data_IF_288797043268
#
_entry.id   IF_288797043268
#
_cell.length_a   1.000
_cell.length_b   1.000
_cell.length_c   1.000
_cell.angle_alpha   90.00
_cell.angle_beta   90.00
_cell.angle_gamma   90.00
#
_symmetry.space_group_name_H-M   'P 1'
#
loop_
_entity.id
_entity.type
_entity.pdbx_description
1 polymer ?
#
# COMPACT_ATOMS: atom_id res chain seq x y z
N UNK A 1 17.81 4.91 8.71
CA UNK A 1 17.09 3.95 7.96
C UNK A 1 16.29 5.21 6.93
N UNK A 2 16.38 5.30 5.92
CA UNK A 2 15.52 5.93 5.05
C UNK A 2 14.51 4.80 4.77
N UNK A 3 13.48 5.29 4.52
CA UNK A 3 11.68 4.94 4.34
C UNK A 3 11.89 4.92 2.89
N UNK A 4 12.31 3.72 2.22
CA UNK A 4 12.02 3.92 0.79
C UNK A 4 10.87 3.35 0.40
N UNK A 5 9.75 4.52 0.11
CA UNK A 5 8.68 4.66 0.20
C UNK A 5 8.79 3.92 -1.45
N UNK A 6 7.42 3.28 -2.14
CA UNK A 6 7.49 2.08 -3.37
C UNK A 6 6.47 3.24 -3.75
N UNK A 7 6.81 3.61 -5.31
CA UNK A 7 5.59 3.56 -6.04
C UNK A 7 5.12 2.66 -7.79
N UNK A 8 5.34 1.60 -6.82
CA UNK A 8 5.04 0.70 -7.83
C UNK A 8 5.06 -1.09 -6.88
N UNK A 9 4.06 -2.08 -7.48
CA UNK A 9 3.96 -3.31 -6.66
C UNK A 9 3.88 -4.24 -7.52
N UNK A 10 4.51 -5.71 -7.45
CA UNK A 10 3.74 -6.44 -7.97
C UNK A 10 2.97 -7.28 -7.64
N UNK A 11 1.44 -7.16 -8.33
CA UNK A 11 0.30 -7.78 -7.97
C UNK A 11 -0.17 -9.13 -8.02
N UNK A 12 -0.24 -10.67 -7.56
CA UNK A 12 -0.16 -11.61 -7.44
C UNK A 12 -1.33 -12.16 -8.21
N UNK A 13 -2.31 -11.27 -8.16
CA UNK A 13 -3.58 -11.67 -8.51
C UNK A 13 -3.61 -11.50 -9.99
N UNK A 14 -3.09 -10.34 -10.49
CA UNK A 14 -2.81 -9.77 -11.81
C UNK A 14 -1.79 -10.50 -12.36
N UNK A 15 -0.61 -11.37 -11.76
CA UNK A 15 1.08 -11.45 -12.11
C UNK A 15 1.65 -11.01 -13.01
N UNK A 16 1.40 -8.88 -12.36
CA UNK A 16 1.72 -7.96 -12.80
C UNK A 16 2.31 -6.85 -12.20
N UNK A 17 3.18 -5.92 -12.65
CA UNK A 17 3.47 -4.77 -11.78
C UNK A 17 2.60 -3.92 -12.22
N UNK A 18 1.54 -3.42 -10.64
CA UNK A 18 0.81 -2.14 -10.47
C UNK A 18 1.38 -1.23 -10.33
N UNK A 19 1.50 0.13 -10.69
CA UNK A 19 1.91 1.44 -10.00
C UNK A 19 0.80 2.09 -9.21
N UNK A 20 1.18 2.74 -8.28
CA UNK A 20 0.57 3.02 -7.04
C UNK A 20 -0.04 3.91 -7.47
N UNK A 21 -0.60 5.17 -9.00
CA UNK A 21 -0.92 5.86 -9.57
C UNK A 21 -2.37 4.75 -10.08
N UNK A 22 -2.46 3.75 -10.16
CA UNK A 22 -3.23 3.09 -11.29
C UNK A 22 -3.83 2.55 -9.85
N UNK A 23 -3.59 1.84 -8.55
CA UNK A 23 -3.68 1.49 -7.22
C UNK A 23 -4.86 2.59 -6.65
N UNK A 24 -4.83 3.70 -6.87
CA UNK A 24 -5.08 4.31 -5.90
C UNK A 24 -6.46 5.37 -6.97
N UNK A 25 -6.56 5.45 -7.99
CA UNK A 25 -7.17 5.43 -8.99
C UNK A 25 -8.50 4.27 -8.56
N UNK A 26 -8.05 3.52 -8.93
CA UNK A 26 -8.65 1.82 -8.28
C UNK A 26 -9.40 2.21 -7.14
N UNK A 27 -8.47 2.02 -6.37
CA UNK A 27 -8.94 2.53 -4.65
C UNK A 27 -10.37 3.93 -4.71
N UNK A 28 -9.88 4.92 -5.33
CA UNK A 28 -11.03 5.91 -5.26
C UNK A 28 -12.14 5.56 -5.83
N UNK A 29 -11.81 4.82 -7.01
CA UNK A 29 -13.38 4.15 -8.08
C UNK A 29 -14.09 3.10 -6.96
N UNK A 30 -13.63 2.43 -5.96
CA UNK A 30 -13.75 1.63 -5.38
C UNK A 30 -14.42 2.17 -3.95
N UNK A 31 -14.84 2.80 -3.41
CA UNK A 31 -14.64 3.28 -2.27
C UNK A 31 -14.15 3.27 -0.84
N UNK A 32 -12.94 3.22 -1.38
CA UNK A 32 -11.50 3.23 -0.53
C UNK A 32 -11.55 1.89 -0.59
N UNK A 33 -11.43 0.79 -1.47
CA UNK A 33 -11.10 -0.73 -0.87
C UNK A 33 -10.20 -0.91 -2.24
N UNK A 34 -9.10 -1.63 -1.45
CA UNK A 34 -8.56 -2.53 -2.24
C UNK A 34 -8.92 -4.05 -2.88
N UNK A 35 -9.53 -4.57 -2.37
CA UNK A 35 -9.63 -6.14 -2.16
C UNK A 35 -9.05 -6.90 -2.95
N UNK A 36 -9.10 -7.39 -3.85
CA UNK A 36 -7.72 -8.28 -4.16
C UNK A 36 -6.37 -7.52 -4.15
N UNK A 37 -6.12 -6.89 -4.03
CA UNK A 37 -4.77 -5.78 -3.81
C UNK A 37 -4.63 -6.24 -2.74
N UNK A 38 -5.37 -6.09 -1.45
CA UNK A 38 -5.00 -6.64 -0.20
C UNK A 38 -4.35 -7.63 0.43
N UNK A 39 -3.15 -7.60 1.08
CA UNK A 39 -2.26 -8.89 0.89
C UNK A 39 -1.69 -9.61 -0.36
N UNK A 40 -1.81 -9.10 -1.68
CA UNK A 40 -1.74 -9.75 -2.60
C UNK A 40 -0.35 -8.23 -3.65
N UNK A 41 -0.01 -7.63 -2.68
CA UNK A 41 0.82 -6.61 -3.38
C UNK A 41 2.35 -6.61 -2.62
N UNK A 42 3.28 -7.30 -3.44
CA UNK A 42 4.65 -7.63 -3.10
C UNK A 42 5.58 -6.47 -3.95
N UNK A 43 7.28 -6.65 -3.70
CA UNK A 43 8.04 -5.54 -4.26
C UNK A 43 8.14 -6.10 -5.36
N UNK A 44 8.22 -5.90 -6.49
CA UNK A 44 8.32 -5.78 -7.98
C UNK A 44 9.35 -6.74 -8.68
N UNK A 45 10.77 -6.28 -7.74
CA UNK A 45 12.32 -6.76 -7.42
C UNK A 45 12.22 -8.18 -7.47
N UNK A 46 11.97 -8.74 -6.18
CA UNK A 46 12.10 -9.41 -5.25
C UNK A 46 10.83 -10.70 -5.26
N UNK A 47 9.64 -10.16 -5.42
CA UNK A 47 8.35 -10.57 -5.31
C UNK A 47 8.33 -11.79 -3.79
N UNK A 48 8.98 -11.34 -3.12
CA UNK A 48 8.72 -12.12 -1.45
C UNK A 48 8.19 -10.68 -0.62
N UNK A 49 8.93 -10.04 -0.58
CA UNK A 49 8.26 -8.79 0.52
C UNK A 49 7.13 -8.29 0.04
N UNK A 50 6.31 -8.40 1.04
CA UNK A 50 4.48 -7.89 1.17
C UNK A 50 4.75 -6.75 1.17
N UNK A 51 4.01 -5.87 0.48
CA UNK A 51 3.65 -4.45 0.15
C UNK A 51 2.70 -4.13 1.01
N UNK A 52 2.23 -3.29 1.72
CA UNK A 52 0.93 -2.87 2.33
C UNK A 52 0.85 -1.38 1.80
N UNK A 53 -0.22 -1.27 1.11
CA UNK A 53 -1.09 0.13 0.45
C UNK A 53 -1.12 0.76 1.68
N UNK A 54 -0.62 2.07 1.83
CA UNK A 54 -0.97 3.12 2.81
C UNK A 54 -1.47 4.50 1.85
N UNK A 55 -2.91 4.36 2.64
CA UNK A 55 -3.97 5.06 1.53
C UNK A 55 -3.33 7.13 2.21
N UNK A 56 -3.22 7.80 1.11
CA UNK A 56 -3.27 9.20 1.31
C UNK A 56 -4.60 9.66 2.46
N UNK A 57 -3.48 10.79 2.91
CA UNK A 57 -3.81 11.34 3.94
C UNK A 57 -3.98 12.57 3.68
N UNK A 58 -4.35 13.61 4.92
CA UNK A 58 -4.47 15.01 4.11
C UNK A 58 -3.22 15.76 4.04
N UNK A 59 -2.06 15.16 4.90
CA UNK A 59 -0.47 15.29 4.62
C UNK A 59 0.24 14.61 4.14
N UNK A 60 0.11 13.43 4.02
CA UNK A 60 1.00 12.57 2.91
C UNK A 60 0.24 11.65 1.72
N UNK A 61 0.74 12.11 0.39
CA UNK A 61 0.07 11.07 -0.66
C UNK A 61 0.16 9.73 -0.63
N UNK A 62 -0.67 8.96 -0.87
CA UNK A 62 -0.26 7.50 -1.14
C UNK A 62 0.81 6.77 -1.47
N UNK A 63 1.30 5.74 -0.46
CA UNK A 63 2.57 4.73 -0.85
C UNK A 63 2.31 3.47 -0.40
N UNK A 64 3.26 2.91 -1.18
CA UNK A 64 3.29 0.94 -0.79
C UNK A 64 4.43 1.40 0.26
N UNK A 65 4.27 0.63 1.23
CA UNK A 65 5.03 0.53 2.36
C UNK A 65 5.32 -1.30 2.74
N UNK A 66 6.59 -1.30 2.83
CA UNK A 66 6.79 -2.69 3.10
C UNK A 66 6.04 -3.16 4.39
N UNK A 67 5.84 -4.09 4.56
CA UNK A 67 4.94 -4.83 5.69
C UNK A 67 5.89 -6.10 6.20
N UNK A 68 6.81 -4.95 6.84
CA UNK A 68 7.96 -5.45 8.11
C UNK A 68 7.12 -6.02 8.97
N UNK A 69 7.12 -7.34 8.68
CA UNK A 69 6.51 -8.87 9.97
C UNK A 69 7.57 -8.42 11.04
N UNK A 70 7.69 -7.17 11.78
CA UNK A 70 8.22 -7.02 12.99
C UNK A 70 7.15 -7.29 14.17
N UNK A 71 7.26 -8.67 14.67
CA UNK A 71 6.56 -9.13 15.54
C UNK A 71 7.30 -7.96 17.01
N UNK A 72 6.93 -6.60 17.04
CA UNK A 72 7.66 -5.67 17.48
C UNK A 72 6.60 -4.50 17.72
N UNK A 73 5.81 -4.77 18.89
CA UNK A 73 4.68 -3.69 19.52
C UNK A 73 5.70 -1.92 18.73
N UNK A 74 5.34 -1.17 18.76
CA UNK A 74 5.09 0.42 18.79
C UNK A 74 4.11 0.54 18.24
N UNK A 75 2.90 1.71 18.87
CA UNK A 75 2.30 2.82 18.56
C UNK A 75 1.93 2.92 16.84
N UNK A 76 0.24 3.33 17.08
CA UNK A 76 -0.74 4.09 17.13
C UNK A 76 -0.13 4.85 15.34
N UNK A 77 -0.89 4.37 14.50
CA UNK A 77 -1.54 4.62 13.29
C UNK A 77 -2.51 5.24 13.61
N UNK A 78 -3.21 6.13 14.18
CA UNK A 78 -4.69 6.95 14.03
C UNK A 78 -4.86 7.65 12.79
N UNK A 79 -5.17 6.80 11.79
CA UNK A 79 -5.99 7.22 10.61
C UNK A 79 -7.10 7.70 10.67
N UNK A 80 -7.43 8.76 11.33
CA UNK A 80 -8.37 9.44 11.23
C UNK A 80 -8.97 9.58 10.23
N UNK A 81 -10.46 8.81 10.04
CA UNK A 81 -11.69 8.96 8.96
C UNK A 81 -12.13 10.25 8.91
N UNK A 82 -12.16 11.11 8.19
CA UNK A 82 -12.81 12.39 7.93
C UNK A 82 -12.79 12.31 6.85
N UNK A 83 -14.18 12.57 6.00
CA UNK A 83 -15.30 13.26 5.45
C UNK A 83 -14.95 14.30 4.85
N UNK A 84 -15.00 14.52 3.79
CA UNK A 84 -16.02 15.74 3.00
C UNK A 84 -16.14 14.86 1.42
#
# INVERSE_FOLDING_TARGET
MSRKSFDECYCTSMNDIATLDYIVDFVESHDGKLGNYEGSMFCPECRSAELSYVHKTSKKRAFLRRKLNFKLKLASFNISTGDL
#
